data_IF_254049902715
#
_entry.id   IF_254049902715
#
_cell.length_a   1.000
_cell.length_b   1.000
_cell.length_c   1.000
_cell.angle_alpha   90.00
_cell.angle_beta   90.00
_cell.angle_gamma   90.00
#
_symmetry.space_group_name_H-M   'P 1'
#
loop_
_entity.id
_entity.type
_entity.pdbx_description
1 polymer ?
#
# COMPACT_ATOMS: atom_id res chain seq x y z
N UNK A 1 27.89 -15.78 -22.82
CA UNK A 1 27.16 -15.42 -23.40
C UNK A 1 25.61 -16.42 -22.68
N UNK A 2 25.45 -16.40 -21.66
CA UNK A 2 24.23 -17.28 -21.03
C UNK A 2 23.13 -16.12 -20.11
N UNK A 3 21.90 -15.87 -21.09
CA UNK A 3 21.02 -14.97 -21.37
C UNK A 3 19.80 -15.74 -20.51
N UNK A 4 20.55 -15.79 -18.98
CA UNK A 4 19.36 -16.22 -18.11
C UNK A 4 18.26 -15.61 -17.69
N UNK A 5 17.03 -15.82 -18.73
CA UNK A 5 15.96 -15.26 -18.83
C UNK A 5 15.26 -15.83 -17.42
N UNK A 6 15.82 -14.48 -16.45
CA UNK A 6 14.71 -14.45 -15.22
C UNK A 6 13.13 -14.57 -15.34
N UNK A 7 12.45 -16.33 -14.95
CA UNK A 7 11.23 -16.45 -15.55
C UNK A 7 10.91 -15.05 -14.02
N UNK A 8 9.93 -14.18 -13.97
CA UNK A 8 9.62 -13.33 -13.35
C UNK A 8 8.64 -14.55 -12.29
N UNK A 9 9.28 -14.32 -10.54
CA UNK A 9 8.72 -15.50 -9.95
C UNK A 9 7.33 -14.90 -9.44
N UNK A 10 6.69 -15.00 -10.03
CA UNK A 10 4.94 -14.67 -9.76
C UNK A 10 5.18 -14.90 -8.08
N UNK A 11 4.48 -13.84 -7.44
CA UNK A 11 4.32 -13.61 -6.28
C UNK A 11 2.55 -14.27 -5.71
N UNK A 12 2.86 -14.67 -4.59
CA UNK A 12 1.33 -15.33 -3.88
C UNK A 12 0.97 -14.15 -4.30
N UNK A 13 1.02 -12.52 -4.09
CA UNK A 13 0.34 -12.33 -4.34
C UNK A 13 -0.17 -11.62 -5.57
N UNK A 14 0.68 -11.72 -6.66
CA UNK A 14 -0.02 -11.74 -8.28
C UNK A 14 -0.77 -12.99 -8.55
N UNK A 15 -0.82 -14.38 -7.86
CA UNK A 15 -1.84 -15.35 -7.64
C UNK A 15 -2.75 -14.96 -7.13
N UNK A 16 -3.59 -14.07 -5.95
CA UNK A 16 -4.64 -13.64 -5.49
C UNK A 16 -5.10 -12.74 -5.87
N UNK A 17 -4.22 -11.41 -6.51
CA UNK A 17 -4.69 -10.34 -7.74
C UNK A 17 -5.32 -11.25 -9.21
N UNK A 18 -5.19 -12.06 -9.77
CA UNK A 18 -5.29 -12.87 -10.56
C UNK A 18 -6.79 -13.67 -10.15
N UNK A 19 -6.67 -14.51 -9.22
CA UNK A 19 -7.86 -14.96 -8.76
C UNK A 19 -9.32 -14.30 -9.04
N UNK A 20 -8.97 -12.76 -7.99
CA UNK A 20 -9.88 -12.05 -8.01
C UNK A 20 -10.38 -11.16 -9.43
N UNK A 21 -9.62 -11.42 -10.09
CA UNK A 21 -10.41 -10.82 -11.45
C UNK A 21 -10.56 -11.71 -12.03
N UNK A 22 -9.93 -12.98 -12.01
CA UNK A 22 -10.79 -14.12 -12.28
C UNK A 22 -12.31 -14.18 -11.84
N UNK A 23 -12.10 -14.13 -10.54
CA UNK A 23 -13.85 -14.21 -9.98
C UNK A 23 -14.80 -13.01 -10.60
N UNK A 24 -13.97 -12.11 -10.52
CA UNK A 24 -14.99 -10.78 -11.16
C UNK A 24 -15.99 -11.00 -12.13
N UNK A 25 -14.75 -11.33 -13.41
CA UNK A 25 -15.17 -11.78 -14.82
C UNK A 25 -16.24 -12.81 -14.28
N UNK A 26 -16.15 -13.83 -13.97
CA UNK A 26 -16.84 -15.16 -13.80
C UNK A 26 -18.75 -14.19 -13.40
N UNK A 27 -18.21 -13.59 -12.00
CA UNK A 27 -19.26 -13.22 -12.05
C UNK A 27 -20.33 -12.20 -12.79
N UNK A 28 -19.74 -10.99 -13.79
CA UNK A 28 -19.97 -10.31 -14.99
C UNK A 28 -20.55 -11.17 -15.40
N UNK A 29 -20.01 -12.59 -15.89
CA UNK A 29 -20.34 -13.57 -16.97
C UNK A 29 -22.14 -14.05 -16.26
N UNK A 30 -22.19 -14.38 -15.31
CA UNK A 30 -23.16 -14.69 -14.53
C UNK A 30 -24.30 -13.98 -14.12
N UNK A 31 -23.95 -12.66 -13.74
CA UNK A 31 -24.67 -11.37 -14.13
C UNK A 31 -25.69 -11.28 -15.45
N UNK A 32 -24.82 -11.02 -16.42
CA UNK A 32 -25.05 -11.36 -18.11
C UNK A 32 -25.96 -12.21 -18.03
N UNK A 33 -25.79 -13.54 -18.16
CA UNK A 33 -26.79 -15.04 -18.24
C UNK A 33 -28.37 -14.21 -17.61
N UNK A 34 -27.83 -13.96 -16.00
CA UNK A 34 -29.37 -13.85 -15.44
C UNK A 34 -30.39 -12.81 -15.82
N UNK A 35 -29.40 -11.45 -16.30
CA UNK A 35 -30.14 -10.55 -17.24
C UNK A 35 -31.09 -10.96 -18.45
N UNK A 36 -30.24 -11.89 -19.43
CA UNK A 36 -31.19 -12.22 -20.62
C UNK A 36 -32.32 -13.00 -20.10
N UNK A 37 -32.27 -13.77 -18.81
CA UNK A 37 -33.66 -14.68 -18.51
C UNK A 37 -34.46 -14.06 -18.28
N UNK A 38 -34.05 -13.15 -17.05
CA UNK A 38 -35.24 -12.22 -16.48
C UNK A 38 -36.23 -11.72 -17.44
N UNK A 39 -35.40 -10.86 -18.60
CA UNK A 39 -35.48 -10.62 -19.94
C UNK A 39 -37.10 -11.48 -20.16
N UNK A 40 -36.62 -12.85 -20.44
CA UNK A 40 -37.38 -13.97 -21.30
C UNK A 40 -38.64 -13.99 -20.23
N UNK A 41 -38.11 -14.03 -19.07
CA UNK A 41 -39.34 -14.18 -18.11
C UNK A 41 -40.34 -13.33 -18.05
N UNK A 42 -39.66 -11.80 -18.14
CA UNK A 42 -41.00 -11.13 -18.54
C UNK A 42 -41.61 -11.10 -20.08
N UNK A 43 -40.88 -11.67 -20.92
CA UNK A 43 -41.98 -11.85 -22.06
C UNK A 43 -42.87 -13.19 -22.09
N UNK A 44 -42.38 -13.94 -21.39
CA UNK A 44 -43.47 -14.83 -21.21
C UNK A 44 -44.29 -14.37 -20.31
N UNK A 45 -44.28 -14.01 -19.35
CA UNK A 45 -45.45 -13.15 -18.60
C UNK A 45 -46.37 -12.72 -19.01
N UNK A 46 -45.76 -11.63 -19.79
CA UNK A 46 -46.92 -10.22 -21.50
C UNK A 46 -47.74 -11.45 -21.95
N UNK A 47 -47.13 -12.70 -21.91
CA UNK A 47 -47.64 -13.81 -23.41
C UNK A 47 -48.63 -14.52 -22.79
N UNK A 48 -48.19 -14.83 -21.85
CA UNK A 48 -49.28 -15.35 -20.58
C UNK A 48 -50.51 -14.78 -20.28
N UNK A 49 -50.15 -13.36 -19.74
CA UNK A 49 -51.52 -12.28 -19.79
C UNK A 49 -52.56 -12.11 -20.92
N UNK A 50 -51.24 -12.39 -22.12
CA UNK A 50 -52.48 -11.80 -23.30
C UNK A 50 -53.31 -13.26 -23.89
N UNK A 51 -53.05 -14.73 -23.54
CA UNK A 51 -53.18 -15.67 -23.84
C UNK A 51 -54.24 -15.99 -21.89
N UNK A 52 -54.86 -15.20 -21.31
CA UNK A 52 -55.18 -14.88 -20.12
C UNK A 52 -55.19 -15.74 -19.35
N UNK A 53 -53.63 -16.43 -19.47
CA UNK A 53 -53.31 -17.86 -18.36
C UNK A 53 -52.46 -16.98 -17.67
N UNK A 54 -53.27 -16.75 -16.38
CA UNK A 54 -52.98 -15.93 -15.31
C UNK A 54 -52.34 -16.50 -14.61
N UNK A 55 -52.04 -17.82 -13.91
CA UNK A 55 -51.81 -19.19 -13.08
C UNK A 55 -50.26 -18.53 -13.47
N UNK A 56 -49.95 -19.18 -14.93
CA UNK A 56 -48.50 -19.53 -15.79
C UNK A 56 -47.88 -17.67 -15.96
N UNK A 57 -48.72 -16.78 -15.63
CA UNK A 57 -47.80 -15.16 -15.58
C UNK A 57 -47.35 -14.96 -14.37
N UNK A 58 -48.25 -15.61 -13.34
CA UNK A 58 -47.85 -15.18 -11.81
C UNK A 58 -47.03 -16.17 -11.40
N UNK A 59 -46.64 -17.64 -11.82
CA UNK A 59 -44.86 -18.03 -12.20
C UNK A 59 -43.92 -17.73 -12.78
N UNK A 60 -44.59 -17.23 -14.01
CA UNK A 60 -42.97 -16.42 -14.51
C UNK A 60 -42.61 -15.28 -13.55
N UNK A 61 -43.64 -14.10 -13.29
CA UNK A 61 -43.26 -13.65 -12.54
C UNK A 61 -42.65 -13.25 -11.42
N UNK A 62 -42.84 -14.86 -10.17
CA UNK A 62 -42.03 -15.07 -9.23
C UNK A 62 -40.80 -15.89 -9.60
N UNK A 63 -40.77 -16.15 -10.29
CA UNK A 63 -39.07 -16.72 -11.32
C UNK A 63 -38.50 -15.14 -11.54
N UNK A 64 -39.32 -14.42 -11.65
CA UNK A 64 -38.35 -13.14 -12.03
C UNK A 64 -37.77 -12.40 -10.85
N UNK A 65 -38.57 -12.31 -10.02
CA UNK A 65 -38.20 -11.91 -9.02
C UNK A 65 -37.10 -12.67 -8.19
N UNK A 66 -37.41 -14.02 -7.95
CA UNK A 66 -36.13 -14.72 -7.47
C UNK A 66 -34.86 -14.59 -8.21
N UNK A 67 -34.87 -14.04 -9.63
CA UNK A 67 -33.50 -13.82 -10.40
C UNK A 67 -33.11 -11.94 -10.19
N UNK A 68 -34.20 -11.58 -9.81
CA UNK A 68 -33.62 -9.76 -9.80
C UNK A 68 -33.18 -9.89 -8.16
N UNK A 69 -33.56 -11.34 -7.00
CA UNK A 69 -32.57 -11.54 -5.62
C UNK A 69 -31.57 -12.11 -6.26
N UNK A 70 -30.80 -12.91 -7.00
CA UNK A 70 -29.69 -13.46 -7.63
C UNK A 70 -28.48 -12.34 -7.86
N UNK A 71 -29.23 -11.60 -8.89
CA UNK A 71 -28.81 -9.94 -9.66
C UNK A 71 -28.45 -9.28 -8.31
N UNK A 72 -29.44 -9.02 -7.77
CA UNK A 72 -29.02 -7.88 -6.39
C UNK A 72 -27.46 -8.26 -5.34
N UNK A 73 -27.87 -9.80 -5.19
CA UNK A 73 -26.32 -10.79 -4.50
C UNK A 73 -25.37 -10.59 -4.91
N UNK A 74 -25.47 -10.99 -6.49
CA UNK A 74 -24.67 -10.87 -7.61
C UNK A 74 -23.34 -9.26 -7.39
N UNK A 75 -24.42 -8.48 -7.33
CA UNK A 75 -23.68 -6.63 -7.81
C UNK A 75 -23.60 -6.52 -6.11
N UNK A 76 -23.87 -6.93 -4.93
CA UNK A 76 -23.19 -6.94 -3.75
C UNK A 76 -22.03 -7.38 -3.64
N UNK A 77 -21.66 -8.64 -3.95
CA UNK A 77 -20.59 -9.47 -4.12
C UNK A 77 -19.15 -8.99 -4.99
N UNK A 78 -19.88 -8.24 -5.85
CA UNK A 78 -18.90 -7.59 -7.36
C UNK A 78 -18.14 -5.90 -6.30
N UNK A 79 -19.01 -5.46 -5.44
CA UNK A 79 -18.73 -4.29 -4.71
C UNK A 79 -17.99 -4.57 -4.20
N UNK A 80 -17.82 -5.78 -3.48
CA UNK A 80 -16.85 -6.35 -2.27
C UNK A 80 -15.45 -6.81 -2.53
N UNK A 81 -15.80 -7.47 -4.17
CA UNK A 81 -14.80 -7.32 -4.46
C UNK A 81 -13.76 -6.21 -4.95
N UNK A 82 -14.48 -5.48 -5.61
CA UNK A 82 -13.84 -3.95 -5.74
C UNK A 82 -13.50 -3.79 -4.04
N UNK A 83 -13.78 -3.52 -3.08
CA UNK A 83 -13.22 -2.73 -2.35
C UNK A 83 -11.88 -3.63 -1.63
N UNK A 84 -11.91 -5.10 -1.80
CA UNK A 84 -11.09 -5.93 -1.67
C UNK A 84 -9.46 -5.98 -2.56
N UNK A 85 -10.08 -5.68 -3.77
CA UNK A 85 -8.81 -4.84 -4.73
C UNK A 85 -8.42 -3.36 -4.45
N UNK A 86 -9.10 -2.88 -4.18
CA UNK A 86 -8.46 -1.42 -3.22
C UNK A 86 -7.77 -1.53 -2.28
N UNK A 87 -8.03 -2.15 -1.31
CA UNK A 87 -7.08 -2.46 0.29
C UNK A 87 -6.09 -3.36 -0.10
N UNK A 88 -5.64 -4.19 -1.54
CA UNK A 88 -4.89 -4.65 -1.51
C UNK A 88 -3.68 -3.77 -2.43
N UNK A 89 -4.05 -3.03 -3.20
CA UNK A 89 -3.49 -2.24 -3.80
C UNK A 89 -3.40 -0.70 -2.84
N UNK A 90 -3.90 0.01 -1.92
CA UNK A 90 -3.44 0.16 -0.81
C UNK A 90 -2.36 -0.06 0.02
N UNK A 91 -2.36 -1.75 0.55
CA UNK A 91 -1.40 -2.32 0.85
C UNK A 91 -0.02 -2.69 0.36
N UNK A 92 -0.11 -2.52 -0.87
CA UNK A 92 0.94 -2.53 -1.64
C UNK A 92 2.02 -1.37 -1.63
N UNK A 93 0.86 0.17 -1.87
CA UNK A 93 1.67 1.40 -1.82
C UNK A 93 2.51 1.73 -0.54
N UNK A 94 1.34 1.41 0.40
CA UNK A 94 1.97 1.12 1.97
C UNK A 94 3.55 -0.04 2.44
N UNK A 95 3.24 -0.74 1.66
CA UNK A 95 4.39 -1.88 1.37
C UNK A 95 5.94 -0.61 1.24
N UNK A 96 5.84 -0.19 0.43
CA UNK A 96 6.93 0.29 -0.74
C UNK A 96 6.99 1.58 0.20
N UNK A 97 6.07 2.30 0.65
CA UNK A 97 6.65 3.49 1.29
C UNK A 97 7.17 3.35 2.22
N UNK A 98 7.01 1.97 3.02
CA UNK A 98 7.49 1.61 4.67
C UNK A 98 8.84 1.37 4.23
N UNK A 99 9.29 0.91 2.87
CA UNK A 99 10.73 0.11 2.39
C UNK A 99 11.77 1.26 1.76
N UNK A 100 10.62 1.79 1.48
CA UNK A 100 11.18 3.61 1.06
C UNK A 100 11.84 3.97 2.25
N UNK A 101 11.24 4.56 3.03
CA UNK A 101 11.77 5.39 4.50
C UNK A 101 12.57 4.46 4.75
N UNK A 102 12.74 3.19 5.63
CA UNK A 102 13.82 2.41 5.57
C UNK A 102 15.11 2.70 4.65
N UNK A 103 15.00 1.84 3.08
CA UNK A 103 16.25 2.16 2.92
C UNK A 103 16.54 4.03 3.19
N UNK A 104 15.65 4.96 2.82
CA UNK A 104 16.03 6.21 3.18
C UNK A 104 16.93 6.33 4.87
N UNK A 105 16.10 5.58 5.59
CA UNK A 105 17.16 5.87 7.42
C UNK A 105 18.34 4.94 7.21
N UNK A 106 18.85 3.76 6.03
CA UNK A 106 20.15 3.69 5.65
C UNK A 106 20.93 4.30 5.51
N UNK A 107 20.39 5.02 4.24
CA UNK A 107 21.25 5.66 3.52
C UNK A 107 21.58 6.88 4.63
N UNK A 108 20.60 7.36 5.53
CA UNK A 108 21.07 8.14 6.77
C UNK A 108 21.96 8.04 7.49
N UNK A 109 21.68 6.62 7.94
CA UNK A 109 22.86 6.33 8.57
C UNK A 109 24.25 5.96 8.12
N UNK A 110 24.27 5.82 6.53
CA UNK A 110 25.68 5.73 6.06
C UNK A 110 26.04 6.81 5.74
N UNK A 111 25.36 7.98 5.58
CA UNK A 111 26.17 9.14 5.43
C UNK A 111 26.58 9.79 6.59
N UNK A 112 25.54 9.48 7.55
CA UNK A 112 26.02 10.34 9.27
C UNK A 112 27.73 9.23 9.54
N UNK A 113 27.45 7.88 8.92
CA UNK A 113 29.09 7.40 9.47
C UNK A 113 29.93 7.71 8.61
N UNK A 114 29.96 8.04 7.47
CA UNK A 114 30.89 8.88 6.42
C UNK A 114 30.99 10.03 6.73
N UNK A 115 30.16 10.87 7.11
CA UNK A 115 30.53 12.20 7.22
C UNK A 115 31.27 12.27 8.66
N UNK A 116 31.52 11.42 9.57
CA UNK A 116 32.36 11.46 10.73
C UNK A 116 31.34 11.48 12.35
N UNK A 117 30.44 10.69 12.16
CA UNK A 117 30.25 9.92 13.50
C UNK A 117 31.12 9.65 14.72
N UNK A 118 30.97 10.42 15.68
CA UNK A 118 31.63 10.48 17.20
C UNK A 118 32.56 10.91 17.01
N UNK A 119 33.59 10.48 16.46
CA UNK A 119 35.52 11.32 15.91
C UNK A 119 35.48 12.63 15.98
N UNK A 120 34.54 13.08 15.08
CA UNK A 120 34.62 14.75 14.77
C UNK A 120 33.78 15.42 16.55
N UNK A 121 32.76 14.65 17.29
CA UNK A 121 32.27 14.95 18.41
C UNK A 121 33.24 14.60 19.59
N UNK A 122 34.22 14.00 19.40
CA UNK A 122 34.85 13.60 20.52
C UNK A 122 36.35 14.68 20.03
N UNK A 123 36.98 15.33 19.33
CA UNK A 123 37.71 15.97 18.42
C UNK A 123 36.74 17.88 19.41
N UNK A 124 35.78 18.03 18.79
CA UNK A 124 34.96 18.73 19.06
C UNK A 124 35.21 19.03 20.62
N UNK A 125 34.85 17.75 21.69
CA UNK A 125 34.79 17.70 22.97
C UNK A 125 36.11 17.86 23.46
N UNK A 126 37.15 17.32 22.93
CA UNK A 126 39.08 17.34 23.29
C UNK A 126 39.32 18.50 22.92
N UNK A 127 39.44 19.42 22.10
CA UNK A 127 39.55 20.87 22.08
C UNK A 127 38.80 21.70 22.62
N UNK A 128 38.14 21.14 23.23
CA UNK A 128 37.56 22.63 24.66
C UNK A 128 37.75 22.34 25.89
N UNK A 129 38.27 21.30 26.34
CA UNK A 129 39.23 20.96 27.60
C UNK A 129 40.62 21.68 27.61
N UNK A 130 41.46 21.40 26.61
CA UNK A 130 42.72 22.10 26.37
C UNK A 130 42.25 23.64 26.24
N UNK A 131 41.21 24.59 25.91
CA UNK A 131 40.94 25.35 25.72
C UNK A 131 40.80 26.40 26.79
N UNK A 132 40.13 25.45 27.97
CA UNK A 132 40.24 25.92 28.87
C UNK A 132 41.16 26.16 30.44
N UNK A 133 42.60 24.92 30.02
CA UNK A 133 43.19 24.63 30.59
C UNK A 133 44.29 25.93 29.70
N UNK A 134 44.59 26.55 28.87
CA UNK A 134 44.98 27.40 28.56
C UNK A 134 44.57 28.82 29.38
N UNK A 135 43.43 29.22 29.48
CA UNK A 135 42.92 30.48 29.68
C UNK A 135 43.15 30.54 31.67
N UNK A 136 43.53 28.91 32.24
CA UNK A 136 43.95 29.25 33.59
C UNK A 136 45.65 29.46 33.39
N UNK A 137 46.65 28.73 32.46
CA UNK A 137 47.72 28.94 32.55
C UNK A 137 48.26 29.95 32.17
N UNK A 138 47.53 31.37 31.80
CA UNK A 138 47.84 32.75 31.19
C UNK A 138 47.83 33.60 32.10
N UNK A 139 47.21 33.11 33.10
CA UNK A 139 46.38 33.95 34.63
C UNK A 139 47.64 34.11 35.50
N UNK A 140 48.50 33.80 35.66
CA UNK A 140 49.80 33.32 36.46
C UNK A 140 51.16 33.82 36.29
N UNK A 141 52.22 34.71 36.52
CA UNK A 141 53.33 34.60 35.87
C UNK A 141 54.25 35.61 35.47
N UNK A 142 55.19 36.49 36.06
CA UNK A 142 55.04 38.15 35.85
C UNK A 142 56.01 38.37 34.79
N UNK A 143 55.69 39.62 33.61
CA UNK A 143 56.41 40.22 33.02
C UNK A 143 57.06 41.71 33.78
N UNK A 144 58.50 41.33 33.86
CA UNK A 144 59.90 42.03 33.72
C UNK A 144 60.30 42.65 35.06
N UNK A 145 61.74 42.70 35.06
CA UNK A 145 62.78 43.10 36.28
C UNK A 145 63.29 44.63 35.50
N UNK A 146 64.96 44.80 36.06
CA UNK A 146 64.85 45.27 37.14
C UNK A 146 65.54 46.96 37.37
N UNK A 147 66.19 46.92 38.99
CA UNK A 147 67.01 48.04 39.39
C UNK A 147 66.97 49.21 38.88
N UNK A 148 67.29 49.83 40.85
CA UNK A 148 68.06 50.93 40.87
C UNK A 148 67.99 50.99 42.40
N UNK A 149 69.14 51.26 43.33
CA UNK A 149 69.55 51.66 44.53
C UNK A 149 68.62 53.05 45.19
N UNK A 150 68.54 53.41 46.46
CA UNK A 150 69.33 53.62 47.54
C UNK A 150 68.94 53.27 49.12
#
# INVERSE_FOLDING_TARGET
MGNSTSTPKISAQDRAILDMKTQRDKLHQYQKRIRILTDRETEIARECLRRDNIKHAKLALRRKKYQETLLANTDKSLAQLEILTQDIEFALVQKDVVFGLQQGTNVLKEIHREMGGIDKVEQLMGESEEARAYQEVWGIIPLSPPSFRS
#
